data_IF_047449646896
#
_entry.id   IF_047449646896
#
_cell.length_a   1.000
_cell.length_b   1.000
_cell.length_c   1.000
_cell.angle_alpha   90.00
_cell.angle_beta   90.00
_cell.angle_gamma   90.00
#
_symmetry.space_group_name_H-M   'P 1'
#
loop_
_entity.id
_entity.type
_entity.pdbx_description
1 polymer ?
#
# COMPACT_ATOMS: atom_id res chain seq x y z
N UNK A 1 71.72 -1.23 -31.95
CA UNK A 1 71.20 0.23 -31.68
C UNK A 1 71.16 1.08 -33.16
N UNK A 2 72.00 1.21 -34.00
CA UNK A 2 72.19 1.89 -35.37
C UNK A 2 71.48 1.10 -36.13
N UNK A 3 71.51 0.07 -36.44
CA UNK A 3 70.94 -1.00 -37.08
C UNK A 3 69.18 -1.10 -36.73
N UNK A 4 68.62 -0.83 -35.76
CA UNK A 4 67.02 -0.65 -35.52
C UNK A 4 66.57 0.56 -35.63
N UNK A 5 67.53 1.84 -35.24
CA UNK A 5 66.81 3.00 -35.39
C UNK A 5 66.43 3.25 -37.26
N UNK A 6 67.58 2.82 -37.80
CA UNK A 6 66.74 2.99 -39.54
C UNK A 6 65.89 1.91 -40.16
N UNK A 7 65.41 1.08 -39.02
CA UNK A 7 64.17 0.53 -39.25
C UNK A 7 62.77 1.01 -38.88
N UNK A 8 62.94 2.30 -37.94
CA UNK A 8 62.13 2.94 -37.93
C UNK A 8 61.43 3.79 -39.04
N UNK A 9 59.99 3.20 -39.36
CA UNK A 9 59.66 3.92 -40.63
C UNK A 9 58.39 4.70 -40.15
N UNK A 10 58.39 6.11 -40.51
CA UNK A 10 57.46 6.64 -39.50
C UNK A 10 55.60 6.90 -40.20
N UNK A 11 55.65 6.31 -41.58
CA UNK A 11 54.44 5.99 -42.20
C UNK A 11 53.69 4.85 -41.49
N UNK A 12 54.48 3.53 -41.07
CA UNK A 12 54.12 2.32 -40.61
C UNK A 12 53.90 2.75 -38.83
N UNK A 13 52.66 2.70 -38.50
CA UNK A 13 52.47 2.87 -36.99
C UNK A 13 51.10 2.19 -36.75
N UNK A 14 51.36 2.30 -35.44
CA UNK A 14 50.27 1.12 -34.52
C UNK A 14 49.66 2.36 -33.22
N UNK A 15 48.18 1.64 -32.68
CA UNK A 15 47.70 2.26 -31.35
C UNK A 15 47.63 1.45 -30.60
N UNK A 16 48.56 1.31 -29.34
CA UNK A 16 48.78 0.21 -28.44
C UNK A 16 47.45 0.50 -27.46
N UNK A 17 46.87 1.54 -27.39
CA UNK A 17 46.09 1.61 -26.57
C UNK A 17 44.53 2.13 -27.29
N UNK A 18 43.34 1.50 -27.17
CA UNK A 18 42.21 1.24 -27.93
C UNK A 18 41.76 2.63 -27.42
N UNK A 19 41.57 4.09 -28.56
CA UNK A 19 40.82 4.89 -28.18
C UNK A 19 41.92 6.07 -28.14
N UNK A 20 42.84 5.85 -28.24
CA UNK A 20 43.75 6.88 -27.97
C UNK A 20 44.40 7.47 -29.40
N UNK A 21 45.18 8.50 -29.42
CA UNK A 21 45.71 9.14 -30.44
C UNK A 21 47.45 8.72 -31.05
N UNK A 22 47.56 8.55 -28.75
CA UNK A 22 49.19 7.92 -29.55
C UNK A 22 48.95 6.78 -30.21
N UNK A 23 50.03 7.29 -31.10
CA UNK A 23 50.79 6.11 -32.16
C UNK A 23 52.44 5.69 -31.90
N UNK A 24 52.51 4.36 -32.20
CA UNK A 24 54.04 4.14 -32.05
C UNK A 24 54.01 3.73 -33.68
N UNK A 25 55.45 3.82 -33.72
CA UNK A 25 56.09 2.68 -34.99
C UNK A 25 56.02 1.63 -34.97
N UNK A 26 55.88 0.93 -35.98
CA UNK A 26 56.15 -0.97 -36.27
C UNK A 26 57.21 -1.05 -35.59
N UNK A 27 58.58 -0.51 -35.57
CA UNK A 27 59.31 -1.08 -35.21
C UNK A 27 59.68 -1.02 -33.42
N UNK A 28 58.92 -0.56 -33.04
CA UNK A 28 58.31 -0.56 -31.15
C UNK A 28 57.68 -1.99 -30.71
N UNK A 29 57.06 -2.63 -31.80
CA UNK A 29 56.64 -3.86 -31.20
C UNK A 29 57.33 -5.35 -31.69
N UNK A 30 58.74 -4.90 -32.56
CA UNK A 30 59.29 -6.38 -33.31
C UNK A 30 59.97 -6.65 -32.84
N UNK A 31 60.29 -8.09 -32.64
CA UNK A 31 61.47 -8.71 -32.23
C UNK A 31 62.69 -8.18 -31.91
N UNK A 32 63.12 -7.30 -32.26
CA UNK A 32 64.00 -6.51 -32.63
C UNK A 32 64.23 -5.56 -31.85
N UNK A 33 63.10 -4.69 -31.05
CA UNK A 33 62.98 -4.03 -30.04
C UNK A 33 63.53 -4.64 -28.85
N UNK A 34 62.79 -5.91 -28.44
CA UNK A 34 62.32 -6.91 -27.06
C UNK A 34 64.09 -7.26 -27.19
N UNK A 35 64.53 -7.93 -28.66
CA UNK A 35 66.60 -7.67 -28.36
C UNK A 35 67.23 -6.82 -27.83
N UNK A 36 66.81 -5.54 -27.92
CA UNK A 36 67.91 -4.59 -27.96
C UNK A 36 67.73 -4.20 -26.59
N UNK A 37 66.30 -4.09 -26.22
CA UNK A 37 66.06 -3.34 -24.73
C UNK A 37 64.86 -4.29 -23.97
N UNK A 38 65.37 -5.74 -24.02
CA UNK A 38 64.96 -6.94 -23.06
C UNK A 38 63.93 -6.97 -22.50
N UNK A 39 62.87 -6.31 -22.89
CA UNK A 39 61.50 -6.22 -23.08
C UNK A 39 60.54 -5.35 -23.76
N UNK A 40 59.17 -5.52 -23.92
CA UNK A 40 58.07 -5.07 -24.76
C UNK A 40 58.60 -3.92 -24.36
N UNK A 41 58.22 -3.00 -25.54
CA UNK A 41 57.64 -1.30 -25.16
C UNK A 41 56.63 -1.17 -24.24
N UNK A 42 55.50 -1.89 -24.74
CA UNK A 42 54.21 -1.84 -23.98
C UNK A 42 54.47 -2.18 -22.08
N UNK A 43 55.76 -2.77 -22.21
CA UNK A 43 55.73 -3.51 -20.56
C UNK A 43 57.05 -2.49 -19.90
N UNK A 44 56.74 -1.50 -20.47
CA UNK A 44 57.83 -0.40 -19.75
C UNK A 44 56.67 0.85 -18.93
N UNK A 45 57.71 1.01 -17.79
CA UNK A 45 56.92 2.75 -17.03
C UNK A 45 57.14 3.66 -18.04
N UNK A 46 56.81 4.92 -17.64
CA UNK A 46 57.26 6.14 -18.43
C UNK A 46 58.72 6.13 -18.20
N UNK A 47 59.34 6.23 -16.98
CA UNK A 47 60.41 6.44 -16.54
C UNK A 47 61.70 5.32 -17.34
N UNK A 48 61.01 4.04 -17.56
CA UNK A 48 62.32 3.25 -18.38
C UNK A 48 62.13 3.92 -19.98
N UNK A 49 61.03 4.59 -20.41
CA UNK A 49 60.88 4.85 -21.73
C UNK A 49 62.04 6.69 -21.78
N UNK A 50 62.02 7.09 -20.45
CA UNK A 50 63.07 8.13 -20.53
C UNK A 50 64.44 8.35 -20.32
N UNK A 51 64.54 7.30 -19.51
CA UNK A 51 65.79 6.37 -18.98
C UNK A 51 66.41 5.70 -20.35
N UNK A 52 66.14 5.21 -21.19
CA UNK A 52 65.95 4.75 -22.59
C UNK A 52 66.89 5.90 -23.57
N UNK A 53 65.67 6.87 -23.29
CA UNK A 53 65.88 7.98 -24.20
C UNK A 53 67.05 8.96 -24.23
N UNK A 54 67.95 9.06 -22.66
CA UNK A 54 68.67 9.24 -22.37
C UNK A 54 70.33 8.69 -23.15
N UNK A 55 69.86 7.07 -23.03
CA UNK A 55 70.89 6.19 -23.35
C UNK A 55 70.44 7.15 -25.16
N UNK A 56 69.77 7.06 -25.92
CA UNK A 56 70.29 7.15 -27.43
C UNK A 56 70.30 8.41 -27.49
N UNK A 57 70.06 9.64 -26.74
CA UNK A 57 71.03 11.02 -26.86
C UNK A 57 72.25 10.48 -26.97
N UNK A 58 72.75 9.66 -25.70
CA UNK A 58 74.23 9.88 -26.16
C UNK A 58 74.82 8.89 -27.16
N UNK A 59 74.15 8.34 -27.88
CA UNK A 59 74.73 7.60 -28.99
C UNK A 59 74.45 8.33 -30.40
N UNK A 60 73.56 9.33 -30.08
CA UNK A 60 73.45 10.21 -31.05
C UNK A 60 74.73 11.00 -30.92
N UNK A 61 74.64 12.14 -29.95
CA UNK A 61 75.92 12.62 -29.82
C UNK A 61 77.26 12.00 -30.09
N UNK A 62 77.29 10.57 -29.87
CA UNK A 62 78.09 10.11 -30.06
C UNK A 62 78.45 9.58 -32.04
N UNK A 63 77.44 9.66 -32.23
CA UNK A 63 77.47 9.77 -33.61
C UNK A 63 77.76 11.13 -34.42
N UNK A 64 77.54 12.01 -33.91
CA UNK A 64 77.68 13.32 -34.66
C UNK A 64 78.98 13.74 -33.94
N UNK A 65 79.83 13.15 -32.94
CA UNK A 65 81.15 13.53 -33.09
C UNK A 65 82.45 12.92 -33.73
N UNK A 66 81.84 11.53 -34.54
CA UNK A 66 82.58 10.95 -35.59
C UNK A 66 81.78 11.29 -36.85
N UNK A 67 81.23 11.92 -37.10
CA UNK A 67 80.55 12.98 -38.48
C UNK A 67 79.67 11.89 -39.23
N UNK A 68 78.99 10.47 -38.49
CA UNK A 68 77.50 9.99 -38.98
C UNK A 68 76.35 10.60 -38.96
N UNK A 69 75.88 11.71 -39.96
CA UNK A 69 74.83 12.39 -39.99
C UNK A 69 73.62 12.10 -40.08
N UNK A 70 73.43 11.27 -40.28
CA UNK A 70 72.21 10.04 -40.87
C UNK A 70 71.90 9.30 -39.51
N UNK A 71 72.64 8.98 -38.98
CA UNK A 71 72.63 7.98 -37.82
C UNK A 71 72.63 8.81 -36.98
N UNK A 72 72.93 10.46 -36.75
CA UNK A 72 72.49 11.38 -35.95
C UNK A 72 70.79 11.47 -35.45
N UNK A 73 70.85 11.58 -36.83
CA UNK A 73 69.29 12.35 -37.30
C UNK A 73 68.65 11.04 -36.74
N UNK A 74 68.26 10.17 -36.65
CA UNK A 74 67.68 9.00 -37.02
C UNK A 74 67.55 8.77 -35.55
N UNK A 75 68.39 8.55 -34.70
CA UNK A 75 68.92 8.74 -33.36
C UNK A 75 68.07 9.11 -32.72
N UNK A 76 67.92 10.76 -32.72
CA UNK A 76 67.41 12.10 -32.29
C UNK A 76 65.98 11.97 -32.49
N UNK A 77 65.23 11.13 -33.64
CA UNK A 77 63.99 11.46 -34.24
C UNK A 77 63.42 9.92 -33.49
N UNK A 78 64.26 8.67 -33.13
CA UNK A 78 64.01 7.85 -31.95
C UNK A 78 63.40 8.42 -30.71
N UNK A 79 64.30 9.21 -30.18
CA UNK A 79 64.39 9.96 -29.02
C UNK A 79 63.33 10.44 -28.29
N UNK A 80 63.19 11.19 -29.77
CA UNK A 80 61.56 12.20 -29.80
C UNK A 80 60.58 11.42 -29.87
N UNK A 81 60.63 9.78 -30.35
CA UNK A 81 58.99 8.94 -30.03
C UNK A 81 58.96 8.19 -28.44
N UNK A 82 60.37 7.82 -28.05
CA UNK A 82 60.44 7.49 -26.86
C UNK A 82 59.86 8.60 -25.78
N UNK A 83 60.02 9.87 -25.85
CA UNK A 83 59.73 10.87 -25.19
C UNK A 83 58.27 11.52 -25.00
N UNK A 84 57.87 11.35 -26.44
CA UNK A 84 57.00 11.67 -26.64
C UNK A 84 55.17 11.25 -26.88
N UNK A 85 55.82 9.95 -27.72
CA UNK A 85 54.20 8.76 -28.22
C UNK A 85 54.81 7.92 -27.33
N UNK A 86 55.72 7.00 -27.33
CA UNK A 86 55.81 5.85 -26.04
C UNK A 86 55.66 6.55 -24.48
N UNK A 87 55.86 7.49 -24.08
CA UNK A 87 55.58 7.62 -22.88
C UNK A 87 54.41 8.20 -22.53
N UNK A 88 53.74 8.59 -23.58
CA UNK A 88 52.21 9.05 -23.72
C UNK A 88 51.53 7.98 -23.31
N UNK A 89 51.47 7.04 -24.27
CA UNK A 89 51.01 5.41 -24.67
C UNK A 89 50.91 4.59 -23.00
N UNK A 90 52.21 4.94 -22.57
CA UNK A 90 52.40 4.05 -21.06
C UNK A 90 51.92 4.64 -20.10
N UNK A 91 51.57 6.26 -19.84
CA UNK A 91 50.37 6.59 -18.89
C UNK A 91 49.32 6.74 -19.20
N UNK A 92 48.57 6.42 -20.86
CA UNK A 92 47.52 6.80 -20.90
C UNK A 92 46.83 4.55 -20.60
N UNK A 93 47.78 3.68 -21.14
CA UNK A 93 47.29 2.35 -20.50
C UNK A 93 47.56 2.28 -19.09
N UNK A 94 48.06 3.16 -18.20
CA UNK A 94 48.28 2.93 -16.61
C UNK A 94 46.80 3.80 -16.48
N UNK A 95 46.84 4.63 -17.00
CA UNK A 95 45.39 5.29 -16.42
C UNK A 95 43.96 3.85 -16.63
N UNK A 96 44.27 3.64 -17.79
CA UNK A 96 43.06 3.04 -18.53
C UNK A 96 42.86 1.87 -17.18
N UNK A 97 44.06 1.18 -16.64
CA UNK A 97 43.96 0.00 -15.95
C UNK A 97 43.43 0.18 -14.59
N UNK A 98 44.31 1.39 -14.47
CA UNK A 98 43.54 2.08 -12.82
C UNK A 98 42.19 2.44 -12.39
N UNK A 99 41.41 2.94 -14.02
CA UNK A 99 40.11 3.40 -14.00
C UNK A 99 39.05 1.82 -13.89
N UNK A 100 39.46 1.17 -14.44
CA UNK A 100 39.18 -0.60 -14.65
C UNK A 100 38.98 -0.81 -13.35
N UNK A 101 39.88 -0.87 -12.59
CA UNK A 101 40.51 -1.96 -10.99
C UNK A 101 39.48 -0.56 -10.18
N UNK A 102 39.13 0.74 -10.31
CA UNK A 102 38.39 1.56 -9.54
C UNK A 102 37.07 1.53 -9.99
N UNK A 103 36.49 0.97 -11.31
CA UNK A 103 35.21 0.70 -11.05
C UNK A 103 34.76 -1.27 -10.85
N UNK A 104 35.62 -1.54 -10.81
CA UNK A 104 35.16 -3.40 -10.27
C UNK A 104 35.53 -2.80 -8.64
N UNK A 105 36.29 -2.36 -8.21
CA UNK A 105 35.90 -1.52 -7.11
C UNK A 105 34.84 -1.21 -6.50
N UNK A 106 33.89 -0.17 -7.03
CA UNK A 106 32.68 0.52 -6.77
C UNK A 106 31.36 -0.28 -7.17
N UNK A 107 31.92 -1.35 -7.79
CA UNK A 107 30.91 -2.23 -8.47
C UNK A 107 30.78 -3.36 -7.19
N UNK A 108 31.58 -3.70 -6.83
CA UNK A 108 31.91 -4.77 -5.82
C UNK A 108 31.29 -4.20 -4.49
N UNK A 109 31.65 -2.83 -3.71
CA UNK A 109 31.36 -2.16 -2.88
C UNK A 109 29.29 -1.67 -2.96
N UNK A 110 29.26 -1.60 -4.20
CA UNK A 110 27.91 -1.52 -4.08
C UNK A 110 27.08 -2.82 -4.43
N UNK A 111 27.71 -4.29 -4.27
CA UNK A 111 27.25 -5.07 -4.45
C UNK A 111 26.73 -5.55 -2.84
N UNK A 112 28.15 -5.25 -1.51
CA UNK A 112 27.95 -5.76 -0.47
C UNK A 112 27.07 -4.41 0.03
N UNK A 113 26.63 -3.35 -0.05
CA UNK A 113 26.21 -2.51 0.20
C UNK A 113 24.51 -2.86 0.08
N UNK A 114 24.48 -3.50 -1.17
CA UNK A 114 22.90 -4.05 -1.44
C UNK A 114 22.63 -5.18 -0.24
N UNK A 115 23.68 -6.02 -0.72
CA UNK A 115 23.36 -7.49 0.57
C UNK A 115 23.73 -6.76 1.70
N UNK A 116 23.77 -6.11 2.41
CA UNK A 116 23.83 -5.37 3.85
C UNK A 116 22.89 -4.93 4.21
N UNK A 117 21.66 -3.89 3.00
CA UNK A 117 20.70 -3.32 3.46
C UNK A 117 19.75 -4.98 3.58
N UNK A 118 20.12 -5.42 2.07
CA UNK A 118 18.90 -6.90 2.52
C UNK A 118 18.90 -7.73 3.77
N UNK A 119 19.83 -7.86 4.14
CA UNK A 119 20.30 -8.48 5.45
C UNK A 119 20.19 -7.74 6.73
N UNK A 120 19.59 -6.47 6.80
CA UNK A 120 19.50 -5.53 7.88
C UNK A 120 17.93 -5.89 7.73
N UNK A 121 17.11 -5.49 6.37
CA UNK A 121 15.76 -5.54 6.14
C UNK A 121 15.36 -6.76 6.79
N UNK A 122 15.75 -7.63 6.72
CA UNK A 122 15.08 -8.75 7.13
C UNK A 122 15.74 -8.89 8.02
N UNK A 123 16.90 -8.93 8.97
CA UNK A 123 16.73 -8.74 10.80
C UNK A 123 15.84 -7.79 11.46
N UNK A 124 15.49 -6.24 10.66
CA UNK A 124 14.46 -6.01 11.08
C UNK A 124 12.84 -6.30 11.33
N UNK A 125 12.85 -7.28 9.63
CA UNK A 125 11.63 -7.71 9.77
C UNK A 125 11.23 -9.07 10.41
N UNK A 126 12.18 -9.58 10.64
CA UNK A 126 12.04 -10.54 12.34
C UNK A 126 12.05 -10.15 13.60
N UNK A 127 12.84 -9.22 14.23
CA UNK A 127 12.68 -8.41 14.98
C UNK A 127 11.27 -7.30 15.00
N UNK A 128 11.04 -7.30 14.20
CA UNK A 128 9.40 -6.24 14.28
C UNK A 128 8.26 -7.73 14.39
N UNK A 129 8.50 -8.81 13.73
CA UNK A 129 7.82 -10.04 13.83
C UNK A 129 7.95 -10.39 15.31
N UNK A 130 9.01 -10.67 15.86
CA UNK A 130 9.01 -11.21 17.54
C UNK A 130 8.28 -10.19 18.01
N UNK A 131 8.76 -8.90 17.83
CA UNK A 131 7.38 -8.08 18.93
C UNK A 131 5.91 -7.88 18.20
N UNK A 132 5.83 -8.11 17.32
CA UNK A 132 4.28 -8.94 16.72
C UNK A 132 3.77 -9.68 17.24
N UNK A 133 4.57 -10.71 17.96
CA UNK A 133 4.00 -12.15 18.49
C UNK A 133 4.25 -12.10 19.59
N UNK A 134 5.43 -11.02 20.75
CA UNK A 134 5.18 -10.65 22.09
C UNK A 134 4.05 -10.09 22.06
N UNK A 135 3.35 -8.86 21.68
CA UNK A 135 2.60 -8.35 22.13
C UNK A 135 0.96 -8.33 22.17
N UNK A 136 -0.01 -8.39 22.96
CA UNK A 136 -1.11 -8.48 23.23
C UNK A 136 -1.76 -7.69 22.12
N UNK A 137 -2.72 -8.09 21.18
CA UNK A 137 -3.39 -7.35 20.33
C UNK A 137 -3.81 -5.77 20.84
N UNK A 138 -2.60 -4.71 20.28
CA UNK A 138 -2.51 -3.75 20.48
C UNK A 138 -2.39 -2.15 19.44
N UNK A 139 -2.42 -1.11 19.79
CA UNK A 139 -2.74 0.02 18.58
C UNK A 139 -1.12 -0.10 18.20
N UNK A 140 0.01 -0.17 19.15
CA UNK A 140 1.30 -0.11 18.51
C UNK A 140 1.67 -1.25 17.54
N UNK A 141 0.50 -2.52 17.81
CA UNK A 141 0.84 -3.60 17.22
C UNK A 141 0.55 -3.31 15.39
N UNK A 142 -0.52 -2.52 15.42
CA UNK A 142 -0.91 -1.77 13.93
C UNK A 142 0.10 -1.03 13.61
N UNK A 143 0.79 -0.35 14.21
CA UNK A 143 1.82 0.67 13.85
C UNK A 143 3.08 0.13 13.31
N UNK A 144 3.60 -0.99 14.21
CA UNK A 144 4.55 -2.16 13.66
C UNK A 144 3.98 -2.43 12.06
N UNK A 145 3.06 -2.98 12.11
CA UNK A 145 2.40 -3.58 10.72
C UNK A 145 2.29 -2.65 9.96
N UNK A 146 2.16 -1.49 10.27
CA UNK A 146 2.11 -0.07 9.12
C UNK A 146 3.69 -0.14 8.97
N UNK A 147 4.75 0.22 9.76
CA UNK A 147 5.96 0.01 8.98
C UNK A 147 6.72 -1.28 8.62
N UNK A 148 5.66 -2.26 8.74
CA UNK A 148 5.94 -3.94 8.07
C UNK A 148 5.48 -3.61 6.43
N UNK A 149 4.38 -2.84 5.98
CA UNK A 149 3.66 -2.43 4.91
C UNK A 149 4.47 -1.24 4.27
N UNK A 150 4.89 -0.52 5.22
CA UNK A 150 5.42 0.42 4.35
C UNK A 150 7.13 0.36 3.78
N UNK A 151 7.46 -1.08 4.21
CA UNK A 151 8.53 -1.34 3.36
C UNK A 151 8.75 -1.60 2.27
N UNK A 152 7.13 -1.72 2.17
CA UNK A 152 7.23 -2.19 0.37
C UNK A 152 7.61 -0.51 -0.16
N UNK A 153 8.15 -0.75 -1.51
CA UNK A 153 8.87 0.64 -1.82
C UNK A 153 8.27 2.32 -1.84
N UNK A 154 6.21 2.30 -0.99
CA UNK A 154 5.96 3.59 -0.96
C UNK A 154 5.15 3.71 0.03
N UNK A 155 5.46 4.05 0.95
CA UNK A 155 4.49 5.86 1.81
C UNK A 155 5.23 5.44 3.16
N UNK A 156 5.09 7.18 3.71
CA UNK A 156 5.42 7.44 4.94
C UNK A 156 4.39 7.99 5.87
N UNK A 157 4.57 7.41 7.30
CA UNK A 157 4.70 8.16 8.79
C UNK A 157 2.83 8.97 8.34
N UNK A 158 2.73 8.56 10.08
CA UNK A 158 1.73 9.37 10.86
C UNK A 158 1.50 8.62 12.13
N UNK A 159 1.69 9.30 13.05
CA UNK A 159 1.47 8.47 14.80
C UNK A 159 0.27 9.10 15.14
N UNK A 160 -0.51 8.45 15.72
CA UNK A 160 -1.63 9.10 16.73
C UNK A 160 -1.77 8.32 18.18
N UNK A 161 -2.46 8.57 19.28
CA UNK A 161 -2.35 8.05 20.32
C UNK A 161 -3.71 6.88 20.95
N UNK A 162 -3.49 6.37 21.26
CA UNK A 162 -4.03 4.76 21.53
C UNK A 162 -5.26 5.21 22.19
N UNK A 163 -6.51 4.37 21.74
CA UNK A 163 -7.83 4.39 22.24
C UNK A 163 -7.70 2.86 22.05
N UNK A 164 -9.02 2.24 23.10
CA UNK A 164 -9.26 0.38 22.80
C UNK A 164 -9.86 0.37 21.47
N UNK A 165 -9.60 -0.87 21.09
CA UNK A 165 -9.77 -1.30 19.42
C UNK A 165 -11.12 -1.20 19.24
N UNK A 166 -11.50 -0.14 18.52
CA UNK A 166 -12.92 0.37 17.67
C UNK A 166 -13.15 -0.66 16.43
N UNK A 167 -14.02 -1.09 16.52
CA UNK A 167 -14.22 -1.58 15.09
C UNK A 167 -13.51 -1.53 13.99
N UNK A 168 -13.18 -0.03 13.70
CA UNK A 168 -12.09 0.24 12.39
C UNK A 168 -10.83 -0.06 12.73
N UNK A 169 -10.44 -0.24 13.82
CA UNK A 169 -9.06 -0.56 14.08
C UNK A 169 -9.49 -2.52 13.68
N UNK A 170 -10.04 -3.19 14.74
CA UNK A 170 -9.87 -4.78 13.92
C UNK A 170 -10.24 -5.01 12.54
N UNK A 171 -11.01 -4.31 11.44
CA UNK A 171 -11.05 -4.30 10.72
C UNK A 171 -9.84 -3.98 9.43
N UNK A 172 -9.35 -2.95 10.29
CA UNK A 172 -7.45 -2.15 9.58
C UNK A 172 -6.95 -3.20 9.52
N UNK A 173 -6.77 -4.05 10.89
CA UNK A 173 -6.23 -4.67 11.37
C UNK A 173 -6.03 -6.20 10.83
N UNK A 174 -7.22 -6.85 9.98
CA UNK A 174 -7.48 -8.00 9.78
C UNK A 174 -7.43 -7.76 7.77
N UNK A 175 -7.35 -6.84 8.05
CA UNK A 175 -6.91 -6.58 5.86
C UNK A 175 -5.40 -6.23 6.08
N UNK A 176 -4.59 -5.64 6.89
CA UNK A 176 -3.24 -5.95 7.14
C UNK A 176 -2.55 -7.68 6.68
N UNK A 177 -3.25 -7.80 8.01
CA UNK A 177 -2.53 -8.95 7.92
C UNK A 177 -2.83 -10.11 6.76
N UNK A 178 -3.83 -9.76 5.97
CA UNK A 178 -3.97 -10.54 4.87
C UNK A 178 -3.38 -9.79 3.86
N UNK A 179 -2.82 -8.64 3.94
CA UNK A 179 -2.00 -8.28 2.60
C UNK A 179 -0.48 -8.92 3.05
N UNK A 180 -0.21 -8.84 4.32
CA UNK A 180 1.07 -9.74 4.54
C UNK A 180 1.24 -10.95 4.35
N UNK A 181 0.36 -11.90 4.57
CA UNK A 181 -0.19 -13.22 3.97
C UNK A 181 0.58 -13.38 3.05
N UNK A 182 -0.26 -12.63 1.85
CA UNK A 182 0.02 -12.85 0.37
C UNK A 182 1.23 -12.25 0.02
N UNK A 183 2.12 -11.60 1.00
CA UNK A 183 3.20 -11.23 0.42
C UNK A 183 4.71 -11.74 0.97
N UNK A 184 4.51 -12.11 2.29
CA UNK A 184 5.93 -12.62 3.17
C UNK A 184 6.75 -14.03 2.60
N UNK A 185 5.48 -14.74 2.15
CA UNK A 185 6.34 -16.18 1.15
C UNK A 185 7.55 -17.14 1.84
N UNK A 186 7.57 -16.39 3.61
CA UNK A 186 8.06 -17.36 4.49
C UNK A 186 7.14 -18.28 5.11
N UNK A 187 7.81 -19.14 4.86
CA UNK A 187 6.77 -20.79 5.96
C UNK A 187 6.59 -20.67 7.26
N UNK A 188 7.63 -20.37 8.16
CA UNK A 188 7.83 -20.02 9.16
C UNK A 188 6.59 -18.84 9.45
N UNK A 189 6.21 -17.30 9.18
CA UNK A 189 5.23 -16.92 8.86
C UNK A 189 4.07 -17.13 9.14
N UNK A 190 3.77 -17.88 7.91
CA UNK A 190 2.22 -17.89 7.78
C UNK A 190 1.42 -18.41 8.83
N UNK A 191 1.50 -20.07 9.44
CA UNK A 191 0.73 -20.35 11.14
C UNK A 191 0.56 -19.50 11.70
N UNK A 192 0.93 -18.08 12.17
CA UNK A 192 1.71 -17.20 12.89
C UNK A 192 0.42 -16.20 12.75
N UNK A 193 0.57 -15.82 11.42
CA UNK A 193 -0.31 -14.95 10.98
C UNK A 193 -1.58 -15.35 10.60
N UNK A 194 -1.89 -16.71 10.52
CA UNK A 194 -3.29 -17.31 10.43
C UNK A 194 -3.95 -17.28 11.73
N UNK A 195 -3.33 -17.95 12.79
CA UNK A 195 -3.43 -17.60 14.39
C UNK A 195 -4.06 -16.11 14.71
N UNK A 196 -3.23 -15.37 14.20
CA UNK A 196 -3.76 -13.92 14.83
C UNK A 196 -4.84 -13.57 13.82
N UNK A 197 -4.93 -13.54 12.70
CA UNK A 197 -6.14 -13.36 11.72
C UNK A 197 -7.42 -13.74 12.00
N UNK A 198 -7.23 -15.26 12.50
CA UNK A 198 -8.49 -15.83 13.42
C UNK A 198 -9.02 -15.15 14.34
N UNK A 199 -8.36 -15.01 15.15
CA UNK A 199 -8.30 -14.03 16.60
C UNK A 199 -9.20 -12.66 16.71
N UNK A 200 -8.56 -11.85 15.45
CA UNK A 200 -8.93 -11.02 15.04
C UNK A 200 -10.59 -10.55 14.62
N UNK A 201 -10.62 -12.04 13.82
CA UNK A 201 -11.64 -12.15 12.93
C UNK A 201 -12.85 -12.85 13.35
N UNK A 202 -12.65 -13.40 14.08
CA UNK A 202 -13.58 -13.90 15.86
C UNK A 202 -14.12 -13.02 16.55
N UNK A 203 -13.03 -11.49 17.01
CA UNK A 203 -13.42 -10.56 17.97
C UNK A 203 -14.06 -9.85 16.57
N UNK A 204 -14.31 -9.50 15.68
CA UNK A 204 -14.71 -8.57 14.83
C UNK A 204 -16.09 -9.04 14.51
N UNK A 205 -15.84 -10.26 14.32
CA UNK A 205 -17.67 -10.89 14.16
C UNK A 205 -18.11 -11.39 15.45
N UNK A 206 -17.65 -11.02 16.51
CA UNK A 206 -18.47 -10.96 17.67
C UNK A 206 -19.09 -9.65 17.90
N UNK A 207 -18.18 -8.69 17.96
CA UNK A 207 -18.42 -7.21 18.16
C UNK A 207 -19.53 -6.89 17.24
N UNK A 208 -19.63 -7.43 15.85
CA UNK A 208 -20.66 -7.07 14.61
C UNK A 208 -22.13 -7.43 15.13
N UNK A 209 -21.65 -8.91 15.84
CA UNK A 209 -23.00 -9.42 16.62
C UNK A 209 -23.75 -8.50 17.38
N UNK A 210 -23.38 -8.54 18.66
CA UNK A 210 -22.96 -7.56 19.34
C UNK A 210 -24.01 -6.16 19.26
N UNK A 211 -23.24 -5.43 18.15
CA UNK A 211 -23.82 -4.16 17.43
C UNK A 211 -25.15 -3.97 16.87
N UNK A 212 -25.26 -5.60 15.96
CA UNK A 212 -26.92 -5.96 15.55
C UNK A 212 -28.18 -5.66 16.71
N UNK A 213 -27.43 -7.00 17.80
CA UNK A 213 -28.18 -7.06 18.99
C UNK A 213 -28.63 -6.02 19.97
N UNK A 214 -27.51 -4.53 19.49
CA UNK A 214 -27.93 -3.79 20.68
C UNK A 214 -28.44 -2.47 19.52
N UNK A 215 -28.86 -3.30 18.11
CA UNK A 215 -29.82 -1.62 17.83
C UNK A 215 -31.00 -1.27 17.86
N UNK A 216 -31.36 -0.09 18.69
CA UNK A 216 -32.64 0.55 18.85
C UNK A 216 -33.63 -0.17 18.38
N UNK A 217 -35.01 -0.06 18.74
CA UNK A 217 -36.30 -1.00 18.28
C UNK A 217 -36.76 0.76 17.69
N UNK A 218 -36.17 0.95 15.98
CA UNK A 218 -36.68 1.94 15.40
C UNK A 218 -36.71 1.16 13.85
N UNK A 219 -37.40 2.00 13.20
CA UNK A 219 -36.99 2.06 11.69
C UNK A 219 -35.92 2.46 11.07
N UNK A 220 -35.06 3.12 11.68
CA UNK A 220 -34.02 4.16 10.87
C UNK A 220 -32.77 2.88 11.30
N UNK A 221 -33.24 1.92 12.24
CA UNK A 221 -32.41 0.58 12.85
C UNK A 221 -32.87 -0.94 11.52
N UNK A 222 -34.23 -0.60 11.45
CA UNK A 222 -34.00 -1.68 10.20
C UNK A 222 -33.39 -1.17 9.11
N UNK A 223 -33.38 -0.32 8.19
CA UNK A 223 -32.72 0.58 7.25
C UNK A 223 -31.52 -0.12 7.65
N UNK A 224 -30.78 0.43 8.42
CA UNK A 224 -29.27 0.30 9.08
C UNK A 224 -28.85 -1.43 8.56
N UNK A 225 -29.54 -2.01 9.94
CA UNK A 225 -29.72 -3.37 9.56
C UNK A 225 -29.27 -4.04 8.40
N UNK A 226 -29.92 -3.45 7.12
CA UNK A 226 -29.86 -4.72 5.64
C UNK A 226 -28.64 -3.79 5.17
N UNK A 227 -27.50 -2.54 5.17
CA UNK A 227 -26.30 -2.19 5.34
C UNK A 227 -25.49 -2.60 5.51
N UNK A 228 -25.48 -3.15 6.81
CA UNK A 228 -24.27 -4.02 7.44
C UNK A 228 -23.52 -4.89 6.62
N UNK A 229 -24.19 -5.99 6.45
CA UNK A 229 -23.35 -6.44 5.19
C UNK A 229 -22.64 -5.88 4.17
N UNK A 230 -23.34 -5.39 2.94
CA UNK A 230 -22.80 -4.76 1.91
C UNK A 230 -21.90 -3.73 2.57
N UNK A 231 -21.66 -3.18 3.55
CA UNK A 231 -20.76 -2.12 3.91
C UNK A 231 -19.64 -3.20 4.45
N UNK A 232 -20.13 -4.49 5.13
CA UNK A 232 -18.93 -5.25 5.48
C UNK A 232 -18.20 -5.78 4.48
N UNK A 233 -18.65 -6.30 3.54
CA UNK A 233 -18.42 -6.61 1.66
C UNK A 233 -17.49 -5.91 1.26
N UNK A 234 -17.61 -4.31 1.72
CA UNK A 234 -17.19 -3.36 0.75
C UNK A 234 -15.46 -2.96 1.37
N UNK A 235 -15.86 -3.07 2.37
CA UNK A 235 -14.47 -2.92 3.73
C UNK A 235 -13.44 -3.58 3.80
N UNK A 236 -13.63 -5.14 3.89
CA UNK A 236 -13.32 -6.31 4.57
C UNK A 236 -12.63 -6.91 2.65
N UNK A 237 -13.65 -7.06 1.66
CA UNK A 237 -13.29 -7.80 0.85
C UNK A 237 -13.77 -9.06 0.77
N UNK A 238 -12.25 -9.40 0.63
CA UNK A 238 -12.39 -11.35 0.55
C UNK A 238 -12.30 -12.00 2.01
N UNK A 239 -11.71 -11.05 3.03
CA UNK A 239 -11.28 -11.03 4.21
C UNK A 239 -13.23 -11.90 4.81
N UNK A 240 -13.96 -11.65 4.83
CA UNK A 240 -15.36 -11.76 5.00
C UNK A 240 -15.79 -13.09 4.24
N UNK A 241 -15.80 -14.81 4.95
CA UNK A 241 -16.21 -15.70 4.31
C UNK A 241 -17.69 -15.57 3.81
N UNK A 242 -18.34 -16.48 2.92
CA UNK A 242 -19.77 -16.58 2.37
C UNK A 242 -20.61 -17.31 4.08
N UNK A 243 -19.94 -17.84 4.81
CA UNK A 243 -20.06 -18.47 6.30
C UNK A 243 -20.41 -17.08 6.91
N UNK A 244 -19.74 -16.33 6.74
CA UNK A 244 -19.72 -14.76 8.10
C UNK A 244 -20.76 -14.28 7.42
N UNK A 245 -21.33 -13.97 5.98
CA UNK A 245 -22.12 -13.38 5.46
C UNK A 245 -23.57 -14.34 5.78
N UNK A 246 -23.25 -15.33 5.81
CA UNK A 246 -24.64 -15.74 6.00
C UNK A 246 -25.10 -15.86 7.60
N UNK A 247 -23.82 -16.10 8.16
CA UNK A 247 -24.76 -16.17 10.34
C UNK A 247 -24.74 -14.33 10.40
N UNK A 248 -24.14 -13.87 9.64
CA UNK A 248 -24.70 -12.19 10.22
C UNK A 248 -25.87 -11.87 9.40
N UNK A 249 -26.13 -12.47 8.39
CA UNK A 249 -27.50 -12.36 7.05
C UNK A 249 -28.40 -12.69 7.98
N UNK A 250 -28.34 -13.85 8.83
CA UNK A 250 -29.28 -14.79 10.03
C UNK A 250 -29.83 -13.40 11.38
N UNK A 251 -28.85 -13.17 11.63
CA UNK A 251 -28.35 -12.28 12.80
C UNK A 251 -29.32 -11.29 12.31
N UNK A 252 -29.26 -10.29 11.16
CA UNK A 252 -29.79 -9.19 10.77
C UNK A 252 -31.36 -9.29 10.46
N UNK A 253 -31.35 -10.90 10.15
CA UNK A 253 -32.99 -11.12 9.54
C UNK A 253 -33.59 -11.10 10.82
N UNK A 254 -33.19 -11.56 11.80
CA UNK A 254 -34.04 -12.09 13.57
C UNK A 254 -34.03 -10.81 14.21
N UNK A 255 -33.07 -9.69 13.97
CA UNK A 255 -33.35 -8.60 14.73
C UNK A 255 -34.06 -7.64 14.39
N UNK A 256 -34.46 -7.87 12.72
CA UNK A 256 -35.46 -6.70 12.10
C UNK A 256 -36.43 -6.96 11.90
N UNK A 257 -36.81 -8.14 12.31
CA UNK A 257 -38.31 -9.25 12.58
C UNK A 257 -38.76 -8.50 14.41
N UNK A 258 -37.76 -9.12 15.28
CA UNK A 258 -38.18 -8.27 16.39
C UNK A 258 -38.23 -6.58 16.42
N UNK A 259 -37.59 -5.90 15.65
CA UNK A 259 -37.77 -4.45 15.52
C UNK A 259 -38.93 -4.23 15.26
N UNK A 260 -39.66 -5.12 14.41
CA UNK A 260 -41.00 -4.64 13.22
C UNK A 260 -41.86 -4.81 14.14
N UNK A 261 -42.02 -5.88 15.20
CA UNK A 261 -42.84 -6.56 16.17
C UNK A 261 -42.76 -5.68 17.37
N UNK A 262 -42.04 -4.73 17.30
CA UNK A 262 -41.90 -3.81 18.53
C UNK A 262 -42.61 -2.94 18.20
N UNK A 263 -42.37 -2.21 17.26
CA UNK A 263 -43.12 -0.92 16.42
C UNK A 263 -44.80 -1.71 16.20
N UNK A 264 -44.78 -2.50 15.66
CA UNK A 264 -46.42 -3.39 15.78
C UNK A 264 -46.63 -3.15 17.16
N UNK A 265 -46.53 -3.53 18.33
CA UNK A 265 -46.58 -3.29 19.89
C UNK A 265 -47.30 -2.39 20.37
N UNK A 266 -45.77 -1.62 19.59
CA UNK A 266 -45.98 0.18 20.43
C UNK A 266 -46.99 0.60 19.56
N UNK A 267 -47.31 0.46 18.18
CA UNK A 267 -48.39 1.03 17.50
C UNK A 267 -49.38 0.97 18.22
N UNK A 268 -49.74 -0.75 18.41
CA UNK A 268 -51.30 -1.10 19.30
C UNK A 268 -51.57 -0.16 20.22
N UNK A 269 -50.73 -0.19 21.24
CA UNK A 269 -50.03 0.56 22.54
C UNK A 269 -50.94 1.86 22.32
N UNK A 270 -50.49 2.72 21.45
CA UNK A 270 -50.57 3.90 21.04
C UNK A 270 -52.41 4.56 20.20
N UNK A 271 -52.53 3.24 20.00
CA UNK A 271 -54.20 3.33 19.43
C UNK A 271 -55.15 3.18 20.57
N UNK A 272 -54.79 2.07 21.24
CA UNK A 272 -55.33 1.94 23.14
C UNK A 272 -55.24 3.33 23.84
N UNK A 273 -54.00 4.28 23.44
CA UNK A 273 -54.14 5.42 24.39
C UNK A 273 -54.37 6.71 23.48
N UNK A 274 -55.25 6.32 22.56
CA UNK A 274 -55.65 7.54 21.33
C UNK A 274 -56.94 8.59 21.83
N UNK A 275 -57.34 8.06 23.28
CA UNK A 275 -58.58 8.73 23.75
C UNK A 275 -59.78 8.22 23.44
N UNK A 276 -60.62 8.89 23.76
CA UNK A 276 -62.10 8.79 23.02
C UNK A 276 -62.57 9.93 22.10
N UNK A 277 -64.00 9.51 21.96
CA UNK A 277 -64.97 10.86 20.72
C UNK A 277 -64.20 10.88 19.49
N UNK A 278 -64.28 11.78 18.38
CA UNK A 278 -63.99 12.33 17.63
C UNK A 278 -62.40 12.92 17.13
N UNK A 279 -61.96 13.02 18.71
CA UNK A 279 -60.11 12.97 18.59
C UNK A 279 -59.60 12.46 18.79
N UNK A 280 -59.87 10.75 19.24
CA UNK A 280 -59.07 9.81 19.29
C UNK A 280 -59.30 9.33 17.84
N UNK A 281 -60.36 9.26 16.71
CA UNK A 281 -60.24 8.57 15.66
C UNK A 281 -59.63 9.49 15.10
N UNK A 282 -59.02 10.69 15.32
CA UNK A 282 -58.39 11.46 14.12
C UNK A 282 -56.68 11.12 14.25
N UNK A 283 -56.65 11.03 15.99
CA UNK A 283 -54.94 10.04 16.29
C UNK A 283 -54.87 9.17 15.68
N UNK A 284 -55.80 8.14 15.94
CA UNK A 284 -55.49 6.96 15.44
C UNK A 284 -55.16 7.02 13.94
N UNK A 285 -56.64 7.55 12.80
CA UNK A 285 -55.43 7.38 11.79
C UNK A 285 -54.51 7.60 11.28
N UNK A 286 -54.19 8.99 11.93
CA UNK A 286 -52.31 9.70 11.94
C UNK A 286 -51.48 8.48 12.12
N UNK A 287 -52.03 7.48 13.87
CA UNK A 287 -50.70 6.89 14.23
C UNK A 287 -49.91 5.48 13.32
N UNK A 288 -51.39 5.22 12.62
CA UNK A 288 -51.39 4.06 11.19
C UNK A 288 -51.12 5.16 10.58
N UNK A 289 -51.16 5.79 9.85
CA UNK A 289 -50.12 6.60 8.73
C UNK A 289 -48.72 6.73 8.65
N UNK A 290 -48.25 7.08 10.13
CA UNK A 290 -46.87 7.17 10.31
C UNK A 290 -46.41 5.52 10.72
N UNK A 291 -47.31 4.76 11.51
CA UNK A 291 -46.09 3.87 11.46
C UNK A 291 -46.34 2.60 9.99
N UNK A 292 -47.34 3.08 9.50
CA UNK A 292 -47.86 2.20 8.29
C UNK A 292 -46.30 2.46 7.08
N UNK A 293 -45.61 3.56 7.01
CA UNK A 293 -44.84 4.17 6.68
C UNK A 293 -43.45 3.64 7.66
N UNK A 294 -43.37 2.71 8.43
CA UNK A 294 -41.66 2.71 8.92
C UNK A 294 -41.56 1.71 8.77
N UNK A 295 -41.57 0.83 7.61
CA UNK A 295 -40.68 -0.25 7.32
C UNK A 295 -41.53 -1.46 7.47
N UNK A 296 -42.83 -1.72 7.96
CA UNK A 296 -43.08 -3.13 8.70
C UNK A 296 -43.46 -3.54 7.17
N UNK A 297 -43.61 -4.83 7.45
CA UNK A 297 -43.81 -6.09 6.20
C UNK A 297 -45.12 -5.63 6.01
N UNK A 298 -45.51 -6.04 4.89
CA UNK A 298 -47.30 -6.45 4.32
C UNK A 298 -48.17 -6.84 5.37
N UNK A 299 -47.76 -8.05 6.09
CA UNK A 299 -48.66 -8.94 7.01
C UNK A 299 -48.41 -8.00 8.47
N UNK A 300 -47.64 -6.86 8.68
CA UNK A 300 -47.42 -6.41 10.07
C UNK A 300 -48.08 -5.36 9.87
N UNK A 301 -48.13 -4.58 8.94
CA UNK A 301 -48.52 -3.50 8.52
C UNK A 301 -50.50 -3.62 8.73
N UNK A 302 -50.67 -5.27 7.84
CA UNK A 302 -52.56 -5.59 7.85
C UNK A 302 -52.78 -5.52 9.03
N UNK A 303 -52.26 -6.48 10.33
CA UNK A 303 -52.12 -6.58 11.28
C UNK A 303 -52.70 -5.21 12.55
N UNK A 304 -51.85 -4.15 11.96
CA UNK A 304 -51.98 -2.99 13.08
C UNK A 304 -53.31 -2.13 12.30
N UNK A 305 -53.37 -1.93 10.81
CA UNK A 305 -54.39 -1.50 10.58
C UNK A 305 -55.79 -2.59 10.92
N UNK A 306 -56.04 -3.51 10.79
CA UNK A 306 -57.23 -4.17 11.23
C UNK A 306 -57.40 -4.29 12.89
N UNK A 307 -56.44 -3.96 13.43
CA UNK A 307 -56.47 -3.49 14.66
C UNK A 307 -56.89 -2.15 15.32
N UNK A 308 -56.13 -1.23 14.65
CA UNK A 308 -56.81 0.30 14.49
C UNK A 308 -58.54 0.42 14.37
N UNK A 309 -58.41 -0.40 12.95
CA UNK A 309 -60.27 -0.55 12.59
C UNK A 309 -61.34 -1.35 14.10
N UNK A 310 -60.77 -2.00 14.15
CA UNK A 310 -61.84 -2.07 15.19
C UNK A 310 -61.63 -1.47 16.43
N UNK A 311 -60.91 -1.05 17.01
CA UNK A 311 -60.56 0.51 17.55
C UNK A 311 -61.48 1.83 17.41
N UNK A 312 -61.32 2.18 16.01
CA UNK A 312 -61.83 3.15 15.47
C UNK A 312 -63.70 2.19 15.76
N UNK A 313 -64.00 1.33 15.68
CA UNK A 313 -65.35 1.37 15.67
C UNK A 313 -66.24 1.07 16.32
N UNK A 314 -65.22 0.64 17.65
CA UNK A 314 -65.54 0.50 19.09
C UNK A 314 -65.94 2.56 19.26
N UNK A 315 -65.18 3.56 18.83
CA UNK A 315 -64.99 4.67 18.92
C UNK A 315 -66.19 5.08 18.64
N UNK A 316 -66.39 5.01 16.88
CA UNK A 316 -67.49 5.51 16.15
C UNK A 316 -68.74 5.18 16.66
N UNK A 317 -68.81 3.63 17.28
CA UNK A 317 -70.52 3.26 18.07
C UNK A 317 -70.30 3.74 19.06
N UNK A 318 -69.51 4.07 20.03
CA UNK A 318 -69.39 5.00 21.41
C UNK A 318 -69.99 6.71 21.06
N UNK A 319 -69.30 7.37 20.14
CA UNK A 319 -69.65 8.54 19.71
C UNK A 319 -71.18 8.69 19.06
N UNK A 320 -71.80 7.89 18.46
CA UNK A 320 -72.85 7.27 17.57
C UNK A 320 -74.17 6.94 18.86
N UNK A 321 -73.69 6.04 20.36
CA UNK A 321 -74.39 6.58 21.39
C UNK A 321 -74.86 7.76 22.33
N UNK A 322 -73.63 7.80 22.23
CA UNK A 322 -73.99 9.72 23.25
C UNK A 322 -74.38 10.48 22.33
N UNK A 323 -74.18 10.70 20.90
CA UNK A 323 -75.39 11.42 19.60
C UNK A 323 -76.86 10.95 19.97
N UNK A 324 -77.06 9.78 20.18
CA UNK A 324 -78.46 9.46 19.69
C UNK A 324 -79.17 9.61 21.65
N UNK A 325 -77.72 9.65 22.82
CA UNK A 325 -78.20 10.05 24.01
C UNK A 325 -78.94 11.64 24.25
N UNK A 326 -77.63 12.20 23.46
CA UNK A 326 -78.12 13.75 23.63
C UNK A 326 -78.85 14.19 22.76
N UNK A 327 -79.65 13.86 21.72
CA UNK A 327 -80.58 14.00 20.65
C UNK A 327 -82.18 13.16 21.84
N UNK A 328 -82.02 12.32 22.43
CA UNK A 328 -82.68 12.12 23.41
C UNK A 328 -83.36 12.56 24.23
N UNK A 329 -82.64 13.88 24.25
CA UNK A 329 -82.42 15.11 25.84
C UNK A 329 -83.17 16.22 25.26
N UNK A 330 -82.90 16.45 23.88
CA UNK A 330 -83.28 17.45 23.30
C UNK A 330 -85.02 17.64 23.36
N UNK A 331 -85.60 18.56 24.03
CA UNK A 331 -87.05 19.15 24.30
C UNK A 331 -87.56 18.71 22.97
N UNK A 332 -88.75 18.32 22.38
CA UNK A 332 -89.22 18.06 20.98
C UNK A 332 -90.58 19.75 20.98
N UNK A 333 -89.90 20.64 20.38
CA UNK A 333 -89.89 22.15 20.59
C UNK A 333 -89.03 22.79 19.22
N UNK A 334 -89.33 23.91 18.81
CA UNK A 334 -88.79 24.40 17.50
C UNK A 334 -87.65 25.01 18.04
N UNK A 335 -86.81 25.19 19.16
CA UNK A 335 -85.85 25.71 19.63
C UNK A 335 -84.71 24.00 20.07
N UNK A 336 -85.26 23.09 20.13
CA UNK A 336 -84.70 22.06 20.32
C UNK A 336 -84.62 21.38 18.73
N UNK A 337 -85.10 21.33 17.91
CA UNK A 337 -84.54 21.39 16.74
C UNK A 337 -83.94 22.45 16.06
N UNK A 338 -83.84 23.71 16.29
CA UNK A 338 -82.58 24.18 16.39
C UNK A 338 -81.36 23.74 16.55
N UNK A 339 -81.38 23.40 17.95
CA UNK A 339 -79.97 22.78 18.58
C UNK A 339 -79.38 21.31 17.82
N UNK A 340 -80.31 20.92 17.47
CA UNK A 340 -79.85 19.41 16.57
C UNK A 340 -79.28 20.07 14.86
N UNK A 341 -79.66 20.73 14.81
CA UNK A 341 -78.70 21.68 13.39
C UNK A 341 -77.94 22.19 13.73
N UNK A 342 -77.68 22.67 14.90
CA UNK A 342 -76.41 23.10 15.15
C UNK A 342 -75.13 22.47 15.64
N UNK A 343 -75.80 20.97 16.01
CA UNK A 343 -74.90 19.66 16.40
C UNK A 343 -74.18 18.94 15.61
N UNK A 344 -74.63 19.21 14.13
CA UNK A 344 -74.36 18.55 12.92
C UNK A 344 -73.30 19.27 12.01
#
# INVERSE_FOLDING_TARGET
MEAWVTTIDPEQRWTPVEGDKASLPQAFQGDDFVALFGKPAMDWTADDAEAVAAAVYECGQTAGREGRREIRQALYSARGIFLRDLRHALRTAEQVEQAKQREAERAAEARRRQEARAAQAQADLEQALDRLMAESDSPDLLHDLGVLTAMGPQAGTAQRPAEPLRLDSARRFARILQRMEKGTGDPAVGPQLDARFKSAHEAMMKEQRAMIEGMNESTNSVRALYQIIPTLEQELGLALTDADKEALGEAVVKKAESIREAIVARGKKLIDDAGDGTSGIQSIEKIVGQIAGAGLRPPQAAELKTYARTRLQSLADGVLVEAETSLDTIPDTLAGMQAVVDLV
#
